data_IF_909115616225
#
_entry.id   IF_909115616225
#
_cell.length_a   1.000
_cell.length_b   1.000
_cell.length_c   1.000
_cell.angle_alpha   90.00
_cell.angle_beta   90.00
_cell.angle_gamma   90.00
#
_symmetry.space_group_name_H-M   'P 1'
#
loop_
_entity.id
_entity.type
_entity.pdbx_description
1 polymer ?
#
# COMPACT_ATOMS: atom_id res chain seq x y z
N UNK A 1 24.40 9.58 15.27
CA UNK A 1 22.65 9.78 14.88
C UNK A 1 21.32 10.56 15.69
N UNK A 2 20.41 10.90 15.48
CA UNK A 2 19.89 12.17 15.86
C UNK A 2 18.68 11.56 16.46
N UNK A 3 17.74 11.45 17.91
CA UNK A 3 16.49 11.20 17.83
C UNK A 3 15.98 12.49 17.34
N UNK A 4 14.63 12.11 16.63
CA UNK A 4 14.20 12.90 16.11
C UNK A 4 12.38 12.79 16.30
N UNK A 5 11.80 13.37 16.38
CA UNK A 5 10.12 13.30 16.63
C UNK A 5 9.65 13.83 15.35
N UNK A 6 8.34 12.84 14.46
CA UNK A 6 7.95 13.32 13.70
C UNK A 6 6.43 12.87 14.22
N UNK A 7 4.90 13.72 13.31
CA UNK A 7 3.78 13.35 13.67
C UNK A 7 2.94 13.55 12.29
N UNK A 8 1.57 12.83 11.94
CA UNK A 8 1.26 12.84 10.93
C UNK A 8 -0.70 12.98 11.73
N UNK A 9 -1.33 13.52 11.30
CA UNK A 9 -3.02 13.61 11.71
C UNK A 9 -3.71 13.96 10.67
N UNK A 10 -4.46 12.91 10.61
CA UNK A 10 -5.41 12.91 9.38
C UNK A 10 -6.76 13.05 10.00
N UNK A 11 -7.59 13.57 8.98
CA UNK A 11 -8.91 13.76 9.54
C UNK A 11 -9.53 13.60 8.22
N UNK A 12 -10.78 12.27 8.56
CA UNK A 12 -11.64 11.49 7.34
C UNK A 12 -12.97 11.78 7.81
N UNK A 13 -13.89 12.70 6.84
CA UNK A 13 -15.02 13.21 6.51
C UNK A 13 -15.86 12.19 6.18
N UNK A 14 -17.07 11.89 6.30
CA UNK A 14 -17.51 10.93 5.64
C UNK A 14 -19.58 10.73 5.79
N UNK A 15 -19.86 10.74 4.64
CA UNK A 15 -21.10 11.03 4.48
C UNK A 15 -21.98 9.97 3.85
N UNK A 16 -23.00 9.91 3.84
CA UNK A 16 -24.27 9.46 2.52
C UNK A 16 -24.86 9.97 2.13
N UNK A 17 -25.91 9.88 0.99
CA UNK A 17 -26.82 10.56 0.55
C UNK A 17 -28.11 9.42 0.56
N UNK A 18 -27.84 8.54 0.14
CA UNK A 18 -29.12 7.00 -0.34
C UNK A 18 -28.78 6.13 0.77
N UNK A 19 -27.95 6.12 2.29
CA UNK A 19 -27.56 5.14 2.67
C UNK A 19 -26.90 3.86 2.03
N UNK A 20 -26.14 3.75 1.04
CA UNK A 20 -25.90 2.69 0.85
C UNK A 20 -24.87 3.24 -0.31
N UNK A 21 -24.59 4.28 -0.18
CA UNK A 21 -23.28 4.98 -0.97
C UNK A 21 -22.31 5.73 0.57
N UNK A 22 -21.30 6.40 -0.08
CA UNK A 22 -20.31 6.93 0.66
C UNK A 22 -19.92 8.23 -0.26
N UNK A 23 -19.77 9.69 0.17
CA UNK A 23 -18.79 10.63 0.18
C UNK A 23 -17.96 10.56 1.32
N UNK A 24 -16.35 10.41 0.68
CA UNK A 24 -15.61 10.49 1.80
C UNK A 24 -14.07 11.27 1.18
N UNK A 25 -13.84 12.81 2.29
CA UNK A 25 -13.01 13.42 2.39
C UNK A 25 -11.80 12.89 2.94
N UNK A 26 -10.67 13.01 2.74
CA UNK A 26 -9.14 12.94 3.88
C UNK A 26 -8.67 13.96 3.46
N UNK A 27 -8.04 14.58 4.82
CA UNK A 27 -7.27 15.78 4.80
C UNK A 27 -6.03 15.36 6.02
N UNK A 28 -5.06 15.76 5.44
CA UNK A 28 -3.58 15.62 6.40
C UNK A 28 -2.65 16.90 6.70
N UNK A 29 -2.59 16.48 7.81
CA UNK A 29 -1.27 17.60 8.30
C UNK A 29 -0.39 16.71 9.03
N UNK A 30 1.13 17.54 8.86
CA UNK A 30 2.41 16.38 9.62
C UNK A 30 3.33 17.56 9.28
N UNK A 31 4.34 16.57 10.03
CA UNK A 31 5.84 16.85 10.16
C UNK A 31 6.61 15.75 10.20
N UNK A 32 7.69 15.72 9.14
CA UNK A 32 8.57 14.36 9.47
C UNK A 32 9.75 15.07 9.29
N UNK A 33 10.23 15.74 10.39
CA UNK A 33 11.79 15.61 11.32
C UNK A 33 12.49 14.54 10.96
N UNK A 34 13.30 14.88 9.79
CA UNK A 34 14.42 13.68 9.88
C UNK A 34 14.01 12.45 9.62
N UNK A 35 12.83 11.79 9.35
CA UNK A 35 12.53 10.44 8.48
C UNK A 35 11.99 10.92 7.37
N UNK A 36 12.96 10.40 6.44
CA UNK A 36 12.76 11.06 4.96
C UNK A 36 11.13 10.71 4.28
N UNK A 37 10.71 11.99 3.60
CA UNK A 37 9.55 11.60 2.84
C UNK A 37 10.38 10.87 1.93
N UNK A 38 9.70 9.45 1.63
CA UNK A 38 10.11 8.66 0.64
C UNK A 38 11.44 7.79 1.03
N UNK A 39 11.81 7.13 0.02
CA UNK A 39 12.21 6.23 0.37
C UNK A 39 13.89 5.41 0.88
N UNK A 40 14.10 6.29 1.63
CA UNK A 40 15.76 6.60 2.30
C UNK A 40 15.59 6.15 3.82
N UNK A 41 14.15 6.30 4.72
CA UNK A 41 14.26 5.80 6.12
C UNK A 41 13.12 5.32 6.21
N UNK A 42 12.22 4.48 5.22
CA UNK A 42 11.41 3.34 5.59
C UNK A 42 10.36 3.41 6.10
N UNK A 43 10.05 5.00 6.74
CA UNK A 43 8.66 4.86 7.34
C UNK A 43 8.28 6.41 6.39
N UNK A 44 7.14 6.09 6.71
CA UNK A 44 6.08 7.17 5.50
C UNK A 44 5.20 7.57 6.40
N UNK A 45 6.13 9.23 6.79
CA UNK A 45 5.17 10.25 7.33
C UNK A 45 4.55 11.46 5.95
N UNK A 46 3.52 12.01 5.77
CA UNK A 46 2.76 12.73 5.34
C UNK A 46 3.85 14.23 6.15
N UNK A 47 4.65 14.67 5.22
CA UNK A 47 5.38 16.27 5.52
C UNK A 47 5.14 17.34 4.82
N UNK A 48 3.94 17.87 5.03
CA UNK A 48 3.33 19.41 4.30
C UNK A 48 3.02 20.37 5.04
N UNK A 49 4.55 20.44 5.78
CA UNK A 49 4.78 21.50 6.33
C UNK A 49 3.89 22.41 7.58
N UNK A 50 3.18 21.28 8.13
CA UNK A 50 2.22 21.58 8.40
C UNK A 50 0.79 22.79 8.32
N UNK A 51 0.92 22.17 6.83
CA UNK A 51 -0.18 22.72 6.00
C UNK A 51 -1.25 22.00 6.22
N UNK A 52 -2.38 21.87 6.18
CA UNK A 52 -3.66 21.30 5.74
C UNK A 52 -3.62 21.18 4.19
N UNK A 53 -3.68 19.79 3.81
CA UNK A 53 -3.77 19.37 2.39
C UNK A 53 -5.02 17.85 2.48
N UNK A 54 -5.57 18.57 1.17
CA UNK A 54 -6.41 17.50 0.82
C UNK A 54 -5.65 16.14 0.15
N UNK A 55 -6.20 14.89 1.17
CA UNK A 55 -5.29 13.86 0.62
C UNK A 55 -5.79 13.31 -0.26
N UNK A 56 -7.36 13.18 -0.11
CA UNK A 56 -8.11 11.88 -1.03
C UNK A 56 -10.10 12.44 -0.67
N UNK A 57 -10.64 12.79 -2.25
CA UNK A 57 -11.76 13.04 -2.10
C UNK A 57 -12.68 11.84 -2.82
N UNK A 58 -13.38 11.25 -2.55
CA UNK A 58 -13.76 9.79 -3.45
C UNK A 58 -15.53 10.07 -2.77
N UNK A 59 -16.15 9.06 -3.98
CA UNK A 59 -17.78 8.95 -4.13
C UNK A 59 -17.60 7.58 -3.99
N UNK A 60 -18.28 6.74 -3.56
CA UNK A 60 -18.23 5.24 -3.18
C UNK A 60 -19.77 5.10 -3.36
N UNK A 61 -20.49 4.04 -4.43
CA UNK A 61 -21.72 3.64 -4.71
C UNK A 61 -21.82 2.28 -5.50
N UNK A 62 -22.44 1.74 -5.06
CA UNK A 62 -23.10 0.37 -5.55
C UNK A 62 -23.32 0.36 -6.78
N UNK A 63 -23.63 -0.33 -8.28
CA UNK A 63 -24.47 -0.55 -9.37
C UNK A 63 -24.49 -1.76 -9.95
N UNK A 64 -25.34 -2.58 -10.22
CA UNK A 64 -25.42 -3.33 -10.41
C UNK A 64 -24.69 -4.86 -9.91
N UNK A 65 -24.59 -4.72 -8.30
CA UNK A 65 -24.05 -5.88 -7.78
C UNK A 65 -22.58 -5.34 -7.40
N UNK A 66 -21.65 -4.63 -8.34
CA UNK A 66 -20.29 -4.01 -8.62
C UNK A 66 -20.65 -2.79 -6.97
N UNK A 67 -19.51 -2.36 -6.65
CA UNK A 67 -18.77 -1.55 -6.01
C UNK A 67 -18.06 -0.47 -7.27
N UNK A 68 -18.57 0.84 -7.16
CA UNK A 68 -17.71 1.62 -7.91
C UNK A 68 -17.78 2.89 -7.30
N UNK A 69 -16.18 3.58 -7.48
CA UNK A 69 -15.64 4.66 -7.05
C UNK A 69 -15.43 5.81 -8.11
N UNK A 70 -15.10 6.91 -7.56
CA UNK A 70 -15.06 7.73 -8.70
C UNK A 70 -14.50 9.21 -7.63
N UNK A 71 -13.40 9.90 -7.82
CA UNK A 71 -12.66 10.47 -6.85
C UNK A 71 -11.38 11.56 -7.60
N UNK A 72 -11.08 11.95 -6.92
CA UNK A 72 -9.72 13.25 -6.82
C UNK A 72 -8.48 12.65 -5.77
N UNK A 73 -7.48 12.96 -6.32
CA UNK A 73 -6.65 12.29 -5.19
C UNK A 73 -6.79 10.71 -4.47
N UNK A 74 -7.18 9.64 -5.47
CA UNK A 74 -7.84 8.83 -4.96
C UNK A 74 -6.98 7.30 -5.77
N UNK A 75 -6.68 5.89 -5.28
CA UNK A 75 -6.18 5.33 -5.74
C UNK A 75 -6.76 4.18 -6.73
N UNK A 76 -6.74 3.80 -7.85
CA UNK A 76 -7.63 2.21 -8.48
C UNK A 76 -7.47 1.18 -7.55
N UNK A 77 -6.34 1.27 -6.62
CA UNK A 77 -6.41 0.40 -5.84
C UNK A 77 -7.57 0.40 -4.48
N UNK A 78 -8.05 1.38 -4.35
CA UNK A 78 -9.18 1.19 -3.15
C UNK A 78 -10.62 0.30 -3.18
N UNK A 79 -10.77 -0.12 -4.68
CA UNK A 79 -11.51 -0.66 -5.38
C UNK A 79 -10.79 -2.60 -5.04
N UNK A 80 -9.88 -2.70 -4.59
CA UNK A 80 -8.99 -4.10 -4.56
C UNK A 80 -9.49 -4.47 -3.60
N UNK A 81 -9.58 -5.99 -3.78
CA UNK A 81 -9.65 -7.07 -2.46
C UNK A 81 -8.23 -7.48 -1.48
N UNK A 82 -7.29 -7.66 -2.74
CA UNK A 82 -5.97 -7.95 -1.97
C UNK A 82 -5.51 -9.32 -1.37
N UNK A 83 -4.46 -9.75 -1.12
CA UNK A 83 -4.19 -10.90 -0.49
C UNK A 83 -3.29 -10.66 0.65
N UNK A 84 -2.65 -9.49 0.77
CA UNK A 84 -1.65 -9.52 1.94
C UNK A 84 -2.34 -9.25 3.66
N UNK A 85 -1.70 -9.87 4.08
CA UNK A 85 -2.82 -9.95 5.44
C UNK A 85 -1.52 -9.46 6.96
N UNK A 86 -0.40 -8.85 6.35
CA UNK A 86 0.46 -8.52 6.56
C UNK A 86 0.41 -7.00 7.60
N UNK A 87 1.10 -6.74 8.77
CA UNK A 87 1.10 -5.33 9.12
C UNK A 87 2.21 -4.57 9.06
N UNK A 88 2.37 -4.09 8.38
CA UNK A 88 3.99 -3.28 7.54
C UNK A 88 4.45 -2.42 8.53
N UNK A 89 5.26 -1.94 9.06
CA UNK A 89 6.00 -1.54 9.91
C UNK A 89 7.20 0.09 8.99
N UNK A 90 7.27 -0.53 8.04
CA UNK A 90 7.98 0.52 7.22
C UNK A 90 7.20 0.13 5.76
N UNK A 91 7.04 1.31 5.18
CA UNK A 91 6.34 1.50 3.77
C UNK A 91 6.61 0.68 2.75
N UNK A 92 8.43 -0.44 2.45
CA UNK A 92 8.55 -0.65 2.20
C UNK A 92 7.96 -2.26 1.53
N UNK A 93 7.21 -2.93 3.24
CA UNK A 93 6.81 -3.52 3.74
C UNK A 93 5.31 -3.62 3.00
N UNK A 94 4.61 -3.01 2.92
CA UNK A 94 3.63 -2.46 2.37
C UNK A 94 3.01 -3.14 0.91
N UNK A 95 1.35 -3.49 1.08
CA UNK A 95 1.08 -4.16 0.27
C UNK A 95 2.03 -5.76 -0.32
N UNK A 96 2.77 -5.85 0.63
CA UNK A 96 3.72 -7.39 0.51
C UNK A 96 4.31 -7.24 -0.59
N UNK A 97 4.92 -6.13 -0.55
CA UNK A 97 6.11 -6.09 -1.67
C UNK A 97 5.37 -5.64 -2.83
N UNK A 98 4.38 -5.44 -3.48
CA UNK A 98 3.60 -5.16 -4.64
C UNK A 98 3.25 -3.88 -4.74
N UNK A 99 3.75 -3.30 -4.28
CA UNK A 99 3.49 -1.51 -4.43
C UNK A 99 3.48 -1.14 -5.36
N UNK A 100 4.04 -1.49 -6.95
CA UNK A 100 3.81 -0.80 -8.24
C UNK A 100 2.36 -1.31 -8.92
N UNK A 101 2.05 -2.13 -8.56
CA UNK A 101 0.97 -2.96 -8.78
C UNK A 101 -0.52 -2.98 -7.73
N UNK A 102 -0.22 -2.46 -6.85
CA UNK A 102 -1.42 -2.76 -5.68
C UNK A 102 -1.68 -1.25 -5.42
N UNK A 103 -0.34 -0.52 -4.69
CA UNK A 103 -0.23 0.93 -4.35
C UNK A 103 -0.59 1.99 -6.04
N UNK A 104 -1.49 1.56 -6.96
CA UNK A 104 -1.21 2.48 -8.11
C UNK A 104 -2.36 3.60 -7.94
N UNK A 105 -1.08 4.29 -7.23
CA UNK A 105 -1.79 5.98 -7.13
C UNK A 105 -1.90 6.85 -8.02
N UNK A 106 -3.39 7.27 -8.09
CA UNK A 106 -3.73 8.27 -9.01
C UNK A 106 -3.23 9.65 -8.96
N UNK A 107 -2.86 9.87 -9.61
CA UNK A 107 -2.26 11.24 -9.98
C UNK A 107 -3.65 12.43 -9.96
N UNK A 108 -4.34 12.04 -10.15
CA UNK A 108 -5.74 13.22 -9.43
C UNK A 108 -7.11 12.30 -10.11
N UNK A 109 -7.55 12.60 -11.16
CA UNK A 109 -9.25 11.82 -11.16
C UNK A 109 -9.11 10.32 -11.60
N UNK A 110 -9.44 9.67 -10.53
CA UNK A 110 -10.17 7.77 -10.72
C UNK A 110 -11.30 8.04 -10.72
N UNK A 111 -11.54 6.79 -11.47
CA UNK A 111 -12.30 5.95 -11.64
C UNK A 111 -12.05 4.10 -11.56
N UNK A 112 -12.88 3.95 -10.90
CA UNK A 112 -12.31 2.46 -10.70
C UNK A 112 -13.64 1.20 -10.03
N UNK A 113 -13.88 0.18 -10.12
CA UNK A 113 -15.20 -0.64 -9.92
C UNK A 113 -14.06 -2.15 -9.46
N UNK A 114 -14.85 -2.84 -8.81
CA UNK A 114 -14.87 -3.60 -8.12
C UNK A 114 -16.36 -4.89 -8.15
N UNK A 115 -16.14 -6.04 -8.78
CA UNK A 115 -16.94 -7.14 -8.91
C UNK A 115 -16.49 -8.36 -7.49
N UNK A 116 -17.30 -8.48 -6.41
CA UNK A 116 -17.41 -9.69 -5.82
C UNK A 116 -18.51 -11.20 -5.76
N UNK A 117 -17.62 -12.08 -6.24
CA UNK A 117 -18.81 -13.23 -6.64
C UNK A 117 -18.87 -14.29 -5.10
N UNK A 118 -19.92 -14.46 -5.14
CA UNK A 118 -20.34 -15.36 -3.81
C UNK A 118 -19.12 -16.44 -3.69
N UNK A 119 -18.35 -16.78 -4.54
CA UNK A 119 -17.82 -17.79 -4.77
C UNK A 119 -15.87 -17.21 -3.58
N UNK A 120 -16.10 -16.18 -3.34
CA UNK A 120 -14.80 -15.77 -2.97
C UNK A 120 -13.55 -15.52 -4.04
N UNK A 121 -13.71 -15.13 -5.16
CA UNK A 121 -13.44 -14.66 -6.26
C UNK A 121 -13.97 -13.24 -6.60
N UNK A 122 -12.87 -12.36 -6.60
CA UNK A 122 -13.29 -10.70 -6.85
C UNK A 122 -12.54 -10.33 -8.26
N UNK A 123 -12.77 -9.68 -8.93
CA UNK A 123 -12.17 -8.81 -9.94
C UNK A 123 -12.42 -7.14 -9.59
N UNK A 124 -11.29 -6.40 -9.54
CA UNK A 124 -11.34 -4.83 -9.61
C UNK A 124 -10.80 -4.31 -10.96
N UNK A 125 -10.93 -3.17 -10.94
CA UNK A 125 -10.35 -2.67 -12.25
C UNK A 125 -10.38 -0.74 -11.93
N UNK A 126 -9.44 0.20 -12.80
CA UNK A 126 -9.98 1.12 -13.03
C UNK A 126 -8.78 1.79 -13.79
N UNK A 127 -9.09 3.24 -13.61
CA UNK A 127 -8.55 4.17 -14.55
C UNK A 127 -7.89 5.40 -13.63
N UNK A 128 -7.01 6.16 -14.14
CA UNK A 128 -6.31 7.36 -12.68
C UNK A 128 -6.06 8.28 -14.47
N UNK A 129 -6.10 9.83 -14.39
CA UNK A 129 -5.54 10.21 -14.99
C UNK A 129 -5.73 11.91 -14.61
N UNK A 130 -4.63 12.71 -15.10
CA UNK A 130 -4.45 14.04 -14.52
C UNK A 130 -5.77 14.67 -15.18
N UNK A 131 -6.16 15.56 -13.91
CA UNK A 131 -7.52 15.93 -13.80
C UNK A 131 -7.96 16.98 -15.09
N UNK A 132 -6.81 17.99 -15.61
CA UNK A 132 -6.84 18.57 -16.76
C UNK A 132 -6.65 17.84 -18.48
N UNK A 133 -6.14 16.62 -17.95
CA UNK A 133 -5.97 15.63 -19.28
C UNK A 133 -6.49 14.36 -19.52
N UNK A 134 -7.54 14.11 -19.08
CA UNK A 134 -8.16 12.68 -18.81
C UNK A 134 -8.53 12.37 -20.04
N UNK A 135 -8.02 11.11 -20.81
CA UNK A 135 -7.98 10.71 -22.19
C UNK A 135 -7.29 11.07 -23.07
N UNK A 136 -6.42 11.63 -22.89
CA UNK A 136 -5.70 12.80 -23.72
C UNK A 136 -4.46 12.25 -24.08
N UNK A 137 -3.81 12.64 -25.39
CA UNK A 137 -2.65 11.89 -25.72
C UNK A 137 -1.18 12.67 -25.27
N UNK A 138 -1.44 13.76 -24.18
CA UNK A 138 -0.64 14.64 -23.40
C UNK A 138 -0.47 14.42 -21.89
N UNK A 139 -1.62 13.80 -21.36
CA UNK A 139 -1.36 13.38 -19.94
C UNK A 139 -0.74 11.99 -19.76
N UNK A 140 -0.61 11.65 -18.35
CA UNK A 140 -0.36 10.04 -17.84
C UNK A 140 -1.53 9.44 -17.35
N UNK A 141 -2.10 8.16 -18.26
CA UNK A 141 -3.51 7.77 -17.72
C UNK A 141 -2.28 6.53 -17.13
N UNK A 142 -3.02 6.28 -15.74
CA UNK A 142 -2.40 5.13 -15.20
C UNK A 142 -3.92 3.70 -15.60
N UNK A 143 -3.66 2.36 -15.31
CA UNK A 143 -4.59 1.61 -15.77
C UNK A 143 -4.59 0.48 -14.88
N UNK A 144 -5.07 0.19 -13.88
CA UNK A 144 -5.01 -0.89 -13.26
C UNK A 144 -6.17 -1.94 -12.89
N UNK A 145 -5.74 -3.57 -12.77
CA UNK A 145 -6.55 -4.45 -12.78
C UNK A 145 -6.22 -5.02 -11.83
N UNK A 146 -6.85 -6.23 -10.89
CA UNK A 146 -7.06 -7.10 -9.89
C UNK A 146 -8.19 -8.42 -10.39
N UNK A 147 -7.20 -9.57 -10.10
CA UNK A 147 -8.17 -10.70 -9.49
C UNK A 147 -7.92 -11.06 -8.34
N UNK A 148 -8.46 -11.15 -7.51
CA UNK A 148 -8.25 -12.10 -6.21
C UNK A 148 -8.96 -13.19 -5.58
N UNK A 149 -8.31 -14.16 -5.09
CA UNK A 149 -9.33 -15.18 -3.99
C UNK A 149 -9.01 -14.80 -2.78
N UNK A 150 -10.48 -14.89 -2.27
CA UNK A 150 -10.50 -15.21 -0.10
C UNK A 150 -11.12 -16.35 0.25
N UNK A 151 -10.38 -16.99 1.09
CA UNK A 151 -10.61 -17.92 2.04
C UNK A 151 -11.02 -17.45 3.05
N UNK A 152 -11.53 -18.42 3.95
CA UNK A 152 -11.32 -18.09 5.65
C UNK A 152 -9.97 -18.19 6.29
N UNK A 153 -8.69 -19.24 5.17
CA UNK A 153 -7.61 -18.77 6.16
C UNK A 153 -6.66 -18.93 5.11
N UNK A 154 -6.45 -18.52 3.85
CA UNK A 154 -5.64 -18.33 2.71
C UNK A 154 -6.30 -16.74 1.85
N UNK A 155 -5.25 -16.59 1.13
CA UNK A 155 -5.68 -15.54 0.13
C UNK A 155 -4.52 -15.39 -0.94
N UNK A 156 -5.22 -15.26 -2.62
CA UNK A 156 -4.18 -15.02 -3.43
C UNK A 156 -4.83 -13.74 -4.26
N UNK A 157 -4.15 -12.68 -4.37
CA UNK A 157 -4.49 -12.18 -5.40
C UNK A 157 -3.25 -11.75 -6.42
N UNK A 158 -3.91 -11.29 -7.41
CA UNK A 158 -2.75 -11.03 -9.12
C UNK A 158 -3.12 -9.65 -9.22
N UNK A 159 -2.36 -8.30 -9.85
CA UNK A 159 -2.37 -7.52 -10.12
C UNK A 159 -1.45 -6.97 -11.23
N UNK A 160 -2.08 -6.09 -12.01
CA UNK A 160 -1.27 -5.68 -13.02
C UNK A 160 -1.78 -4.29 -13.46
N UNK A 161 -0.47 -3.56 -13.48
CA UNK A 161 -0.87 -1.81 -13.70
C UNK A 161 -0.13 -1.45 -14.93
N UNK A 162 -0.06 -0.48 -15.45
CA UNK A 162 0.31 0.52 -16.71
C UNK A 162 0.36 1.74 -16.59
N UNK A 163 1.00 2.40 -16.59
CA UNK A 163 1.15 3.61 -15.95
C UNK A 163 1.42 4.35 -17.61
N UNK A 164 1.69 4.27 -18.72
CA UNK A 164 2.30 4.86 -20.19
C UNK A 164 3.80 4.86 -20.01
N UNK A 165 4.47 4.76 -18.91
CA UNK A 165 6.21 4.72 -19.35
C UNK A 165 6.32 3.66 -18.50
N UNK A 166 6.40 2.48 -17.39
CA UNK A 166 6.28 1.35 -16.85
C UNK A 166 4.84 0.32 -16.88
N UNK A 167 5.02 -0.78 -16.95
CA UNK A 167 4.38 -1.60 -16.70
C UNK A 167 4.53 -2.80 -15.12
N UNK A 168 3.83 -3.22 -14.31
CA UNK A 168 4.03 -3.93 -13.23
C UNK A 168 2.87 -4.93 -13.25
N UNK A 169 3.34 -6.42 -13.13
CA UNK A 169 2.71 -7.25 -12.25
C UNK A 169 3.28 -7.61 -11.13
N UNK A 170 1.85 -8.20 -10.10
CA UNK A 170 2.33 -8.53 -8.67
C UNK A 170 1.41 -9.80 -8.38
N UNK A 171 1.97 -10.59 -7.71
CA UNK A 171 1.53 -11.52 -7.00
C UNK A 171 1.39 -11.12 -5.49
N UNK A 172 0.30 -11.20 -4.48
CA UNK A 172 0.83 -11.63 -3.30
C UNK A 172 -0.36 -12.73 -2.64
N UNK A 173 0.21 -12.99 -1.25
CA UNK A 173 -0.73 -14.29 -0.75
C UNK A 173 -0.54 -14.36 0.45
N UNK A 174 -1.70 -14.69 1.02
CA UNK A 174 -1.02 -15.01 2.79
C UNK A 174 -2.18 -16.80 2.76
N UNK A 175 -1.47 -17.06 4.34
CA UNK A 175 -2.28 -18.35 4.80
C UNK A 175 -2.26 -18.17 6.33
N UNK A 176 -3.19 -18.26 6.93
CA UNK A 176 -3.33 -18.32 8.23
C UNK A 176 -3.26 -19.58 9.13
N UNK A 177 -2.30 -19.96 9.48
CA UNK A 177 -2.39 -20.72 11.00
C UNK A 177 -2.78 -20.30 12.04
N UNK A 178 -3.42 -21.41 13.30
CA UNK A 178 -3.83 -21.02 14.41
C UNK A 178 -2.97 -20.08 15.23
N UNK A 179 -1.88 -20.23 14.80
CA UNK A 179 -0.83 -18.83 16.08
C UNK A 179 0.12 -17.87 15.03
N UNK A 180 -0.19 -18.17 13.92
CA UNK A 180 0.45 -17.00 13.44
C UNK A 180 0.02 -16.57 11.39
N UNK A 181 0.13 -16.09 10.84
CA UNK A 181 -0.11 -15.49 9.45
C UNK A 181 1.44 -15.81 8.44
N UNK A 182 1.39 -16.28 7.36
CA UNK A 182 2.68 -16.23 7.08
C UNK A 182 2.09 -15.22 5.64
N UNK A 183 2.70 -14.11 5.34
CA UNK A 183 2.15 -13.40 3.93
C UNK A 183 3.66 -13.23 2.64
N UNK A 184 3.27 -13.48 1.59
CA UNK A 184 4.33 -13.36 0.66
C UNK A 184 4.10 -12.28 -0.45
N UNK A 185 4.93 -11.72 -1.52
CA UNK A 185 4.65 -11.25 -2.38
C UNK A 185 5.97 -10.91 -3.39
N UNK A 186 5.69 -11.32 -4.64
CA UNK A 186 6.52 -11.26 -5.56
C UNK A 186 6.13 -9.84 -6.80
N UNK A 187 6.50 -8.94 -7.59
CA UNK A 187 6.36 -7.90 -8.13
C UNK A 187 7.29 -7.63 -9.01
N UNK A 188 6.71 -7.83 -10.35
CA UNK A 188 7.96 -7.40 -11.60
C UNK A 188 7.31 -6.36 -12.43
N UNK A 189 8.20 -5.29 -12.73
CA UNK A 189 8.03 -4.14 -13.38
C UNK A 189 9.15 -4.05 -14.46
N UNK A 190 8.87 -3.82 -15.97
CA UNK A 190 9.30 -3.17 -16.92
C UNK A 190 9.08 -1.64 -17.71
N UNK A 191 10.16 -1.07 -17.45
CA UNK A 191 10.87 -0.26 -17.36
C UNK A 191 11.61 0.47 -18.70
N UNK A 192 11.04 -0.86 -19.35
CA UNK A 192 12.61 -1.15 -20.57
C UNK A 192 13.17 -2.04 -20.64
N UNK A 193 13.75 -2.16 -19.16
CA UNK A 193 14.22 -3.32 -18.39
C UNK A 193 13.68 -3.79 -17.43
N UNK A 194 13.41 -5.37 -17.48
CA UNK A 194 12.25 -5.73 -16.46
C UNK A 194 13.22 -5.82 -15.29
N UNK A 195 13.08 -5.63 -13.91
CA UNK A 195 13.35 -5.45 -12.18
C UNK A 195 12.37 -6.59 -11.76
N UNK A 196 12.67 -7.14 -10.81
CA UNK A 196 11.86 -8.16 -9.74
C UNK A 196 12.19 -7.94 -8.03
N UNK A 197 10.98 -7.79 -7.69
CA UNK A 197 11.40 -7.67 -5.78
C UNK A 197 10.72 -8.91 -5.34
N UNK A 198 10.94 -9.44 -3.84
CA UNK A 198 9.52 -10.39 -3.07
C UNK A 198 9.68 -9.61 -2.20
N UNK A 199 8.52 -9.70 -0.91
CA UNK A 199 8.45 -9.72 0.30
C UNK A 199 8.05 -11.19 0.76
N UNK A 200 8.37 -11.05 2.46
CA UNK A 200 8.08 -12.73 3.00
C UNK A 200 7.74 -11.89 4.43
N UNK A 201 6.60 -12.43 5.14
CA UNK A 201 6.12 -11.92 6.79
C UNK A 201 5.32 -12.68 6.94
N UNK A 202 5.81 -12.49 8.79
CA UNK A 202 5.19 -13.51 10.06
C UNK A 202 4.64 -12.76 10.60
N UNK A 203 3.17 -12.65 11.05
CA UNK A 203 2.26 -11.86 11.82
C UNK A 203 2.10 -12.94 12.89
N UNK A 204 1.84 -12.67 14.05
CA UNK A 204 1.78 -13.55 15.11
C UNK A 204 0.78 -12.61 16.13
N UNK A 205 -0.59 -12.50 16.14
CA UNK A 205 -1.81 -11.96 16.79
C UNK A 205 -1.91 -11.92 18.32
N UNK A 206 -1.57 -12.69 18.66
CA UNK A 206 -1.50 -12.87 20.28
C UNK A 206 0.00 -13.17 20.65
N UNK A 207 1.36 -12.27 20.77
CA UNK A 207 2.49 -12.12 21.86
C UNK A 207 1.66 -11.60 22.96
N UNK A 208 1.65 -11.70 24.37
CA UNK A 208 1.45 -11.10 25.27
C UNK A 208 -0.20 -10.70 25.33
N UNK A 209 -0.04 -9.07 25.33
CA UNK A 209 -1.45 -8.76 25.24
C UNK A 209 -1.68 -7.48 23.53
N UNK A 210 -0.62 -8.12 23.18
CA UNK A 210 -0.25 -7.47 21.78
C UNK A 210 0.22 -8.11 20.43
N UNK A 211 0.77 -7.98 19.03
CA UNK A 211 0.69 -8.60 18.15
C UNK A 211 1.79 -8.05 17.90
N UNK A 212 2.97 -9.38 17.15
CA UNK A 212 4.54 -9.05 16.62
C UNK A 212 4.15 -9.23 15.35
N UNK A 213 4.95 -8.84 14.46
CA UNK A 213 5.01 -8.94 13.25
C UNK A 213 6.54 -8.92 12.78
N UNK A 214 6.62 -9.53 11.76
CA UNK A 214 8.66 -9.81 11.58
C UNK A 214 8.21 -10.12 10.07
N UNK A 215 8.92 -9.16 9.03
CA UNK A 215 9.06 -9.31 7.48
C UNK A 215 10.55 -9.40 7.02
N UNK A 216 10.16 -9.13 6.01
CA UNK A 216 12.11 -9.45 4.91
C UNK A 216 11.58 -9.11 3.48
N UNK A 217 12.38 -8.55 2.72
CA UNK A 217 11.84 -8.15 1.00
C UNK A 217 13.18 -7.27 0.99
N UNK A 218 13.03 -6.81 -0.33
CA UNK A 218 14.21 -6.44 -1.52
C UNK A 218 13.69 -4.93 -1.23
N UNK A 219 14.70 -4.05 -1.17
CA UNK A 219 14.73 -3.08 -0.99
C UNK A 219 14.08 -1.72 -1.94
N UNK A 220 13.56 -2.67 -3.21
CA UNK A 220 13.52 -2.24 -4.59
C UNK A 220 12.97 -3.26 -5.34
N UNK A 221 12.60 -3.65 -6.81
CA UNK A 221 12.90 -3.68 -7.60
C UNK A 221 14.56 -4.04 -8.29
N UNK A 222 15.20 -5.46 -8.69
CA UNK A 222 15.88 -5.47 -9.43
C UNK A 222 15.87 -6.31 -10.70
N UNK A 223 16.91 -5.26 -11.55
CA UNK A 223 16.95 -6.04 -13.22
C UNK A 223 18.33 -7.54 -12.69
N UNK A 224 18.01 -8.40 -13.38
CA UNK A 224 18.84 -9.25 -13.40
C UNK A 224 19.85 -9.46 -13.43
N UNK A 225 20.76 -10.21 -12.57
CA UNK A 225 22.31 -9.80 -12.54
C UNK A 225 22.39 -8.26 -11.96
N UNK A 226 21.88 -7.67 -11.10
CA UNK A 226 22.30 -6.59 -10.47
C UNK A 226 22.43 -7.06 -9.11
N UNK A 227 23.02 -6.41 -7.99
CA UNK A 227 23.16 -6.53 -6.53
C UNK A 227 21.88 -6.45 -5.80
N UNK A 228 21.27 -7.25 -5.24
CA UNK A 228 19.75 -6.95 -4.35
C UNK A 228 20.63 -6.29 -2.93
N UNK A 229 19.73 -5.57 -2.74
CA UNK A 229 20.10 -5.11 -1.03
C UNK A 229 18.35 -4.94 -0.62
N UNK A 230 18.27 -5.73 0.38
CA UNK A 230 17.44 -6.72 1.59
C UNK A 230 16.99 -5.15 2.55
N UNK A 231 15.77 -5.57 3.06
CA UNK A 231 15.47 -4.79 4.07
C UNK A 231 14.38 -5.98 5.40
N UNK A 232 14.72 -5.51 6.50
CA UNK A 232 14.43 -6.62 7.40
C UNK A 232 13.66 -5.26 8.41
N UNK A 233 12.64 -5.86 8.63
CA UNK A 233 11.79 -5.32 9.82
C UNK A 233 10.93 -6.01 11.00
N UNK A 234 11.13 -5.85 12.41
CA UNK A 234 10.28 -6.29 13.40
C UNK A 234 8.98 -5.13 14.04
N UNK A 235 8.01 -5.65 14.23
CA UNK A 235 7.43 -4.68 15.42
C UNK A 235 6.37 -5.34 16.25
N UNK A 236 6.03 -4.26 17.29
CA UNK A 236 5.26 -5.16 18.42
C UNK A 236 4.07 -3.72 17.92
N UNK A 237 3.00 -4.25 18.24
CA UNK A 237 1.78 -3.62 18.28
C UNK A 237 1.13 -4.11 19.69
N UNK A 238 0.91 -3.22 20.74
CA UNK A 238 0.40 -2.70 22.50
C UNK A 238 -0.77 -1.92 22.06
N UNK A 239 -1.58 -2.57 22.47
CA UNK A 239 -2.84 -1.56 22.66
C UNK A 239 -2.75 -1.83 24.28
N UNK A 240 -2.66 0.59 24.07
CA UNK A 240 -2.68 0.40 25.39
C UNK A 240 -4.25 0.85 25.88
N UNK A 241 -5.24 1.14 24.99
CA UNK A 241 -6.49 1.80 25.11
C UNK A 241 -7.51 1.52 24.14
N UNK A 242 -8.97 1.81 24.22
CA UNK A 242 -9.68 1.42 22.86
C UNK A 242 -8.92 3.03 21.74
N UNK A 243 -8.17 3.74 22.18
CA UNK A 243 -8.24 4.98 21.07
C UNK A 243 -6.79 5.22 21.24
N UNK A 244 -5.76 4.10 21.67
CA UNK A 244 -3.97 3.86 21.55
C UNK A 244 -3.63 3.25 21.62
N UNK A 245 -2.51 2.69 20.12
CA UNK A 245 -1.86 1.60 20.45
C UNK A 245 -0.22 2.15 20.07
N UNK A 246 0.43 1.82 20.96
CA UNK A 246 1.77 2.00 20.62
C UNK A 246 2.84 0.66 19.93
N UNK A 247 3.67 1.15 18.77
CA UNK A 247 3.84 0.06 18.22
C UNK A 247 5.84 0.67 18.10
N UNK A 248 6.36 0.19 19.41
CA UNK A 248 7.76 -0.34 19.33
C UNK A 248 8.45 -1.19 18.02
N UNK A 249 9.13 -0.32 16.88
CA UNK A 249 9.63 -1.70 15.84
C UNK A 249 11.38 -1.03 15.78
N UNK A 250 11.55 -1.76 14.90
CA UNK A 250 12.90 -1.86 14.21
C UNK A 250 13.39 -2.18 12.94
N UNK A 251 13.51 -1.56 11.81
CA UNK A 251 14.11 -2.29 10.93
C UNK A 251 15.24 -1.87 10.17
N UNK A 252 15.95 -2.55 9.18
CA UNK A 252 17.17 -2.64 8.96
C UNK A 252 17.32 -2.24 7.20
N UNK A 253 17.75 -1.18 6.68
CA UNK A 253 17.60 -1.36 4.83
C UNK A 253 19.58 -1.38 4.49
N UNK A 254 19.84 -2.58 3.80
CA UNK A 254 20.62 -2.72 3.32
C UNK A 254 21.63 -1.44 2.58
N UNK A 255 22.56 -0.58 2.58
CA UNK A 255 23.10 -0.13 1.56
C UNK A 255 22.64 1.28 1.24
N UNK A 256 21.36 1.64 1.83
CA UNK A 256 21.01 2.82 2.29
C UNK A 256 21.33 3.87 2.78
N UNK A 257 22.71 3.61 3.68
CA UNK A 257 23.39 4.86 4.34
C UNK A 257 24.80 5.51 3.33
N UNK A 258 24.86 6.79 3.82
CA UNK A 258 26.39 7.16 3.23
C UNK A 258 27.35 6.12 2.92
N UNK A 259 27.68 6.21 2.11
CA UNK A 259 29.14 5.33 1.32
C UNK A 259 28.63 3.65 1.05
N UNK A 260 27.02 3.45 0.95
CA UNK A 260 26.53 2.08 1.38
C UNK A 260 27.07 1.31 2.69
N UNK A 261 26.71 2.36 3.22
CA UNK A 261 26.30 1.60 4.64
C UNK A 261 24.61 1.22 4.95
N UNK A 262 24.68 0.08 6.19
CA UNK A 262 23.40 0.18 6.32
C UNK A 262 22.59 1.15 6.84
N UNK A 263 21.53 0.95 7.19
CA UNK A 263 20.50 1.87 7.86
C UNK A 263 19.71 1.34 8.83
N UNK A 264 19.63 1.69 10.23
CA UNK A 264 18.53 1.08 11.55
C UNK A 264 17.96 1.78 11.86
#
# INVERSE_FOLDING_TARGET
EATTFSYQMGIGLETSFTGEDSLSATIDIGEAAGVGTGTTTGLNFDSNANVLTLDGLSYTFPLGGATVVVGDQTDISSVYTGACAYSAFTDYMGNCGTGNTVGVEGQGVTAAMSYAFDSGFSLAGGISSEPAQILTNTGTDIYGIEAAYTADSYGVSVAYADNEASTAWGINGFYAFDFATISAGVESVDTGTTAEGFFVGLSFPEVGAGSLDIGMGTTANFADGAAETYMYEASYSYPLNDGMTITPGVFITEGAGPGGADVT
#
